data_IF_193318803232
#
_entry.id   IF_193318803232
#
_cell.length_a   1.000
_cell.length_b   1.000
_cell.length_c   1.000
_cell.angle_alpha   90.00
_cell.angle_beta   90.00
_cell.angle_gamma   90.00
#
_symmetry.space_group_name_H-M   'P 1'
#
loop_
_entity.id
_entity.type
_entity.pdbx_description
1 polymer ?
#
# COMPACT_ATOMS: atom_id res chain seq x y z
N UNK A 1 9.77 -22.55 -12.57
CA UNK A 1 10.12 -23.05 -11.20
C UNK A 1 9.37 -22.37 -9.84
N UNK A 2 8.45 -22.64 -9.29
CA UNK A 2 8.24 -21.75 -8.52
C UNK A 2 9.01 -21.33 -7.11
N UNK A 3 9.62 -20.02 -7.10
CA UNK A 3 10.55 -19.64 -6.29
C UNK A 3 9.90 -18.48 -4.79
N UNK A 4 9.86 -19.23 -3.51
CA UNK A 4 9.75 -18.50 -3.16
C UNK A 4 10.01 -16.84 -2.91
N UNK A 5 9.06 -15.76 -2.57
CA UNK A 5 10.16 -14.61 -2.31
C UNK A 5 9.17 -13.92 -1.73
N UNK A 6 9.45 -13.26 -0.58
CA UNK A 6 8.44 -12.07 -0.15
C UNK A 6 9.66 -11.08 0.63
N UNK A 7 9.78 -9.68 0.32
CA UNK A 7 9.86 -9.27 1.36
C UNK A 7 9.14 -7.76 1.98
N UNK A 8 9.68 -7.35 2.84
CA UNK A 8 8.51 -5.83 3.67
C UNK A 8 9.77 -4.98 3.94
N UNK A 9 9.40 -3.97 3.37
CA UNK A 9 9.90 -2.69 3.70
C UNK A 9 9.32 -1.49 4.28
N UNK A 10 9.96 -0.39 4.83
CA UNK A 10 9.18 0.59 5.45
C UNK A 10 9.48 2.25 4.59
N UNK A 11 8.57 2.34 4.53
CA UNK A 11 8.91 3.61 3.13
C UNK A 11 8.61 5.41 4.07
N UNK A 12 9.98 5.92 4.36
CA UNK A 12 9.82 6.79 5.11
C UNK A 12 10.25 8.53 4.70
N UNK A 13 9.27 9.35 4.99
CA UNK A 13 10.08 10.64 4.62
C UNK A 13 11.82 10.93 4.37
N UNK A 14 11.95 10.78 5.69
CA UNK A 14 13.36 10.90 6.14
C UNK A 14 14.39 10.18 5.90
N UNK A 15 13.96 8.53 5.02
CA UNK A 15 14.44 7.73 4.31
C UNK A 15 14.74 8.26 2.94
N UNK A 16 14.01 9.50 2.33
CA UNK A 16 13.96 9.88 0.75
C UNK A 16 12.72 9.83 0.35
N UNK A 17 12.26 8.96 1.07
CA UNK A 17 11.13 7.94 0.29
C UNK A 17 9.86 8.70 -0.40
N UNK A 18 9.09 9.40 -1.21
CA UNK A 18 7.92 9.48 -1.34
C UNK A 18 6.67 8.62 -1.59
N UNK A 19 5.24 8.27 -0.96
CA UNK A 19 4.44 7.66 -1.58
C UNK A 19 3.66 7.77 -2.52
N UNK A 20 3.26 8.75 -3.23
CA UNK A 20 3.37 9.51 -4.70
C UNK A 20 3.68 8.43 -5.68
N UNK A 21 5.74 8.81 -5.24
CA UNK A 21 6.05 8.05 -6.43
C UNK A 21 6.54 6.65 -6.40
N UNK A 22 6.29 6.45 -5.18
CA UNK A 22 5.97 4.46 -5.24
C UNK A 22 5.10 4.10 -5.76
N UNK A 23 3.61 4.81 -5.32
CA UNK A 23 2.45 4.51 -6.02
C UNK A 23 2.56 4.56 -7.79
N UNK A 24 3.00 5.56 -8.04
CA UNK A 24 3.20 5.25 -9.58
C UNK A 24 4.27 4.59 -9.72
N UNK A 25 5.09 4.31 -9.90
CA UNK A 25 6.14 3.34 -9.73
C UNK A 25 5.76 1.72 -10.10
N UNK A 26 4.51 1.75 -8.92
CA UNK A 26 4.54 0.39 -8.73
C UNK A 26 3.04 0.23 -10.09
N UNK A 27 2.19 1.04 -10.33
CA UNK A 27 0.99 1.17 -10.82
C UNK A 27 2.34 1.70 -12.65
N UNK A 28 2.97 2.00 -13.04
CA UNK A 28 3.54 2.37 -13.75
C UNK A 28 2.20 4.00 -14.59
N UNK A 29 2.22 4.46 -14.01
CA UNK A 29 1.64 6.08 -13.92
C UNK A 29 2.94 7.16 -14.03
N UNK A 30 2.24 8.14 -14.49
CA UNK A 30 2.91 9.53 -14.99
C UNK A 30 4.47 9.49 -15.29
N UNK A 31 5.35 9.63 -14.66
CA UNK A 31 6.78 9.60 -14.82
C UNK A 31 7.42 8.28 -15.30
N UNK A 32 6.60 7.19 -14.82
CA UNK A 32 7.06 5.49 -15.19
C UNK A 32 6.33 5.48 -15.94
N UNK A 33 5.37 5.66 -16.49
CA UNK A 33 4.17 5.25 -18.05
C UNK A 33 4.86 4.55 -19.17
N UNK A 34 7.31 4.85 -18.96
CA UNK A 34 7.39 4.42 -20.15
C UNK A 34 8.16 3.69 -19.55
N UNK A 35 8.34 3.08 -18.60
CA UNK A 35 8.67 1.41 -18.24
C UNK A 35 8.58 0.70 -18.87
N UNK A 36 9.33 -0.67 -19.10
CA UNK A 36 9.05 -1.59 -20.46
C UNK A 36 8.41 -2.49 -19.34
N UNK A 37 8.22 -2.92 -18.35
CA UNK A 37 7.68 -4.00 -17.11
C UNK A 37 6.38 -3.43 -17.38
N UNK A 38 5.64 -4.09 -17.70
CA UNK A 38 4.27 -4.40 -17.81
C UNK A 38 3.03 -4.48 -16.61
N UNK A 39 2.85 -4.00 -16.67
CA UNK A 39 1.68 -4.00 -15.30
C UNK A 39 0.29 -4.66 -15.24
N UNK A 40 -0.02 -6.20 -15.49
CA UNK A 40 -0.97 -6.92 -15.15
C UNK A 40 -2.00 -6.79 -14.63
N UNK A 41 -1.91 -6.49 -13.40
CA UNK A 41 -2.97 -6.03 -12.65
C UNK A 41 -2.77 -4.85 -11.46
N UNK A 42 -3.79 -3.56 -11.33
CA UNK A 42 -3.86 -2.98 -10.02
C UNK A 42 -5.50 -2.69 -9.26
N UNK A 43 -5.03 -2.60 -8.23
CA UNK A 43 -5.91 -2.14 -7.18
C UNK A 43 -5.53 -1.72 -6.25
N UNK A 44 -6.83 -0.95 -5.51
CA UNK A 44 -6.74 -0.27 -4.65
C UNK A 44 -7.85 -0.50 -3.35
N UNK A 45 -7.86 0.03 -2.24
CA UNK A 45 -8.34 -1.09 -1.34
C UNK A 45 -8.80 -0.65 0.00
N UNK A 46 -9.99 0.19 1.13
CA UNK A 46 -10.10 0.34 2.06
C UNK A 46 -9.58 2.34 2.22
N UNK A 47 -9.69 2.78 0.75
CA UNK A 47 -9.57 4.32 1.08
C UNK A 47 -10.79 4.98 1.93
N UNK A 48 -10.10 6.24 2.60
CA UNK A 48 -11.29 6.72 3.56
C UNK A 48 -11.96 8.02 2.43
N UNK A 49 -12.91 8.18 3.36
CA UNK A 49 -14.21 8.86 2.23
C UNK A 49 -13.70 10.25 1.30
N UNK A 50 -12.56 10.73 1.89
CA UNK A 50 -11.92 12.45 1.22
C UNK A 50 -10.98 11.43 0.26
N UNK A 51 -10.85 10.80 -0.35
CA UNK A 51 -10.18 9.90 -1.62
C UNK A 51 -11.03 9.62 -2.77
N UNK A 52 -10.75 10.45 -3.63
CA UNK A 52 -11.53 9.91 -5.12
C UNK A 52 -10.82 9.40 -5.45
N UNK A 53 -9.52 9.37 -5.99
CA UNK A 53 -9.04 8.48 -6.53
C UNK A 53 -7.60 8.14 -5.40
N UNK A 54 -7.36 6.98 -5.79
CA UNK A 54 -6.19 6.19 -4.78
C UNK A 54 -4.41 7.01 -4.79
N UNK A 55 -4.68 7.74 -6.20
CA UNK A 55 -3.56 8.47 -6.00
C UNK A 55 -3.27 9.75 -5.02
N UNK A 56 -4.79 10.02 -4.53
CA UNK A 56 -4.81 11.33 -4.27
C UNK A 56 -4.50 11.12 -2.05
N UNK A 57 -5.11 9.42 -1.77
CA UNK A 57 -4.34 9.35 -0.41
C UNK A 57 -3.43 9.40 -0.28
N UNK A 58 -2.08 9.15 -1.50
CA UNK A 58 -0.40 8.65 -1.65
C UNK A 58 0.12 10.10 -1.42
N UNK A 59 -0.33 11.29 -2.33
CA UNK A 59 0.06 12.60 -1.96
C UNK A 59 -0.34 13.44 -0.85
N UNK A 60 -1.46 13.17 -0.40
CA UNK A 60 -1.90 13.46 1.09
C UNK A 60 -0.66 12.51 2.18
N UNK A 61 -0.89 11.86 1.85
CA UNK A 61 0.38 11.38 2.97
C UNK A 61 1.89 11.73 2.88
N UNK A 62 1.83 11.83 1.84
CA UNK A 62 3.44 12.65 1.33
C UNK A 62 3.12 14.15 2.09
N UNK A 63 2.09 14.67 1.63
CA UNK A 63 1.97 16.43 2.18
C UNK A 63 1.64 16.48 4.24
N UNK A 64 0.58 15.22 4.82
CA UNK A 64 0.20 15.71 6.22
C UNK A 64 1.30 14.66 6.60
N UNK A 65 1.82 13.64 6.26
CA UNK A 65 2.63 13.00 7.21
C UNK A 65 3.98 13.63 8.19
N UNK A 66 4.03 13.57 9.28
CA UNK A 66 5.20 14.12 9.83
C UNK A 66 6.80 13.51 9.09
N UNK A 67 7.56 15.12 9.31
CA UNK A 67 8.94 14.63 8.54
C UNK A 67 9.50 13.21 8.66
N UNK A 68 9.50 12.54 9.88
CA UNK A 68 9.64 11.64 10.65
C UNK A 68 8.74 10.14 10.16
N UNK A 69 8.20 10.49 9.87
CA UNK A 69 7.06 9.71 9.80
C UNK A 69 6.79 8.36 8.79
N UNK A 70 6.51 7.46 9.28
CA UNK A 70 6.15 6.35 8.30
C UNK A 70 5.17 6.76 7.27
N UNK A 71 5.08 6.85 5.83
CA UNK A 71 4.34 6.82 4.83
C UNK A 71 3.69 5.37 4.70
N UNK A 72 4.55 4.07 4.25
CA UNK A 72 3.75 3.32 3.97
C UNK A 72 4.74 2.30 4.18
N UNK A 73 4.13 0.86 4.54
CA UNK A 73 4.95 -0.54 4.05
C UNK A 73 4.51 -1.17 2.82
N UNK A 74 5.55 -1.83 2.23
CA UNK A 74 5.99 -2.07 1.05
C UNK A 74 5.87 -3.54 1.13
N UNK A 75 5.16 -4.53 1.37
CA UNK A 75 5.30 -6.29 0.88
C UNK A 75 5.85 -5.84 -0.47
N UNK A 76 6.82 -7.05 -1.02
CA UNK A 76 7.08 -7.56 -2.27
C UNK A 76 6.56 -8.70 -2.00
N UNK A 77 6.22 -9.90 -3.29
CA UNK A 77 6.59 -10.98 -3.43
C UNK A 77 6.15 -11.63 -4.62
N UNK A 78 6.84 -12.73 -5.00
CA UNK A 78 6.45 -13.85 -6.17
C UNK A 78 5.62 -14.01 -6.23
N UNK A 79 4.95 -14.40 -7.87
CA UNK A 79 3.76 -15.04 -8.18
C UNK A 79 4.15 -16.33 -8.87
N UNK A 80 3.46 -17.71 -8.50
CA UNK A 80 3.92 -18.55 -9.52
C UNK A 80 3.56 -18.35 -10.80
N UNK A 81 4.73 -18.61 -11.84
CA UNK A 81 4.67 -18.47 -13.20
C UNK A 81 3.30 -20.21 -14.08
N UNK A 82 3.25 -19.90 -13.14
CA UNK A 82 2.98 -22.09 -12.97
C UNK A 82 1.11 -21.35 -13.11
N UNK A 83 0.49 -20.15 -12.61
CA UNK A 83 -0.91 -19.66 -12.04
C UNK A 83 -1.31 -18.98 -13.44
N UNK A 84 -2.30 -18.90 -13.54
CA UNK A 84 -3.10 -18.35 -14.56
C UNK A 84 -3.13 -16.70 -14.03
N UNK A 85 -3.12 -15.79 -14.72
CA UNK A 85 -3.57 -14.41 -14.35
C UNK A 85 -4.53 -14.08 -13.52
N UNK A 86 -5.44 -15.00 -13.79
CA UNK A 86 -6.58 -14.83 -12.67
C UNK A 86 -6.43 -15.55 -10.87
N UNK A 87 -5.32 -16.32 -11.75
CA UNK A 87 -5.16 -16.72 -9.90
C UNK A 87 -4.24 -16.25 -9.35
N UNK A 88 -3.07 -15.35 -9.75
CA UNK A 88 -2.25 -14.59 -9.31
C UNK A 88 -3.07 -13.29 -9.01
N UNK A 89 -4.05 -12.88 -9.68
CA UNK A 89 -4.74 -11.79 -9.26
C UNK A 89 -5.77 -12.45 -7.71
N UNK A 90 -6.37 -13.18 -7.80
CA UNK A 90 -7.08 -13.59 -6.56
C UNK A 90 -5.99 -14.18 -5.73
N UNK A 91 -4.68 -14.63 -5.56
CA UNK A 91 -3.46 -14.20 -5.00
C UNK A 91 -3.01 -13.52 -4.16
N UNK A 92 -3.11 -12.18 -5.13
CA UNK A 92 -2.59 -11.01 -4.56
C UNK A 92 -3.77 -10.28 -3.56
N UNK A 93 -4.86 -10.18 -4.01
CA UNK A 93 -6.14 -9.57 -3.96
C UNK A 93 -5.96 -10.34 -2.73
N UNK A 94 -5.93 -11.50 -2.08
CA UNK A 94 -6.47 -12.36 -0.97
C UNK A 94 -6.01 -12.25 0.33
N UNK A 95 -4.06 -12.51 -0.31
CA UNK A 95 -3.17 -11.65 0.89
C UNK A 95 -3.04 -10.39 0.94
N UNK A 96 -3.53 -9.56 0.26
CA UNK A 96 -3.97 -7.88 0.36
C UNK A 96 -4.59 -8.08 1.65
N UNK A 97 -6.06 -8.30 1.41
CA UNK A 97 -6.66 -8.68 2.67
C UNK A 97 -6.56 -9.15 3.48
N UNK A 98 -6.10 -10.39 3.51
CA UNK A 98 -5.23 -11.13 5.05
C UNK A 98 -4.18 -9.77 5.57
N UNK A 99 -3.67 -9.11 5.02
CA UNK A 99 -2.83 -7.82 5.85
C UNK A 99 -3.66 -6.84 6.29
N UNK A 100 -4.59 -6.53 5.72
CA UNK A 100 -5.33 -5.27 5.44
C UNK A 100 -6.60 -5.25 6.06
N UNK A 101 -7.55 -6.29 5.73
CA UNK A 101 -8.61 -6.18 5.99
C UNK A 101 -9.07 -6.02 7.54
N UNK A 102 -8.59 -6.99 8.25
CA UNK A 102 -9.16 -6.67 10.30
C UNK A 102 -9.00 -5.33 10.54
N UNK A 103 -8.37 -4.70 9.66
CA UNK A 103 -8.05 -2.63 10.51
C UNK A 103 -8.60 -1.98 9.05
N UNK A 104 -8.84 -2.64 7.89
CA UNK A 104 -9.14 -1.97 7.18
C UNK A 104 -7.78 -0.64 6.56
N UNK A 105 -7.10 -1.42 6.50
CA UNK A 105 -5.45 -0.46 5.81
C UNK A 105 -5.60 -0.04 4.46
N UNK A 106 -5.54 1.01 4.29
CA UNK A 106 -5.59 1.39 2.87
C UNK A 106 -4.20 1.21 2.01
N UNK A 107 -4.47 0.49 0.99
CA UNK A 107 -3.50 0.09 -0.02
C UNK A 107 -3.50 0.56 -1.19
N UNK A 108 -2.74 0.22 -1.79
CA UNK A 108 -2.71 -0.15 -3.18
C UNK A 108 -1.59 -1.14 -3.85
N UNK A 109 -2.01 -2.44 -4.50
CA UNK A 109 -1.02 -3.37 -5.42
C UNK A 109 -0.62 -3.33 -6.54
N UNK A 110 0.28 -3.57 -6.91
CA UNK A 110 0.13 -4.17 -8.73
C UNK A 110 1.00 -5.05 -9.47
N UNK A 111 0.57 -6.16 -9.92
CA UNK A 111 1.05 -7.07 -9.94
C UNK A 111 2.15 -6.64 -11.51
N UNK A 112 3.46 -6.94 -11.39
CA UNK A 112 4.09 -6.68 -12.60
C UNK A 112 4.38 -8.37 -13.20
N UNK A 113 4.37 -8.27 -14.85
CA UNK A 113 4.99 -9.08 -15.48
C UNK A 113 6.46 -9.75 -15.35
N UNK A 114 7.04 -9.03 -14.59
CA UNK A 114 8.61 -9.09 -14.69
C UNK A 114 9.27 -10.13 -15.74
N UNK A 115 9.25 -9.70 -17.21
CA UNK A 115 9.43 -10.34 -18.40
C UNK A 115 8.68 -11.47 -18.82
N UNK A 116 7.66 -11.82 -18.27
CA UNK A 116 6.65 -13.13 -17.85
C UNK A 116 7.41 -14.63 -17.45
N UNK A 117 8.36 -14.32 -16.95
CA UNK A 117 9.23 -15.44 -15.91
C UNK A 117 9.29 -15.23 -14.61
N UNK A 118 9.22 -13.78 -14.19
CA UNK A 118 8.87 -13.51 -13.09
C UNK A 118 8.00 -12.33 -12.63
N UNK A 119 6.86 -13.31 -12.64
CA UNK A 119 5.72 -12.28 -11.84
C UNK A 119 5.46 -11.76 -10.75
N UNK A 120 5.79 -11.05 -10.03
CA UNK A 120 5.35 -10.68 -8.81
C UNK A 120 4.86 -9.41 -7.94
N UNK A 121 4.03 -9.43 -7.20
CA UNK A 121 3.12 -8.48 -6.40
C UNK A 121 4.12 -7.47 -6.14
N UNK A 122 3.53 -6.21 -5.86
CA UNK A 122 4.07 -4.79 -4.94
C UNK A 122 2.61 -4.66 -4.55
N UNK A 123 2.54 -4.74 -3.07
CA UNK A 123 1.64 -4.24 -2.33
C UNK A 123 1.95 -3.04 -1.28
N UNK A 124 1.52 -1.79 -1.44
CA UNK A 124 1.96 -0.78 -0.69
C UNK A 124 0.51 -0.47 0.29
N UNK A 125 0.80 -0.72 1.62
CA UNK A 125 0.03 -0.59 2.57
C UNK A 125 0.35 0.76 3.72
N UNK A 126 -0.66 1.63 3.60
CA UNK A 126 -0.69 2.53 5.03
C UNK A 126 -1.00 1.94 6.44
N UNK A 127 -0.67 2.32 7.42
CA UNK A 127 -0.78 2.10 8.75
C UNK A 127 -1.91 2.43 9.40
N UNK A 128 -2.40 4.03 8.40
CA UNK A 128 -3.53 4.32 9.48
C UNK A 128 -4.81 3.43 9.01
N UNK A 129 -5.34 3.08 10.24
CA UNK A 129 -6.51 2.21 10.20
C UNK A 129 -7.82 3.09 9.67
N UNK A 130 -8.31 2.38 8.71
CA UNK A 130 -9.48 2.98 8.56
C UNK A 130 -10.93 2.81 9.11
N UNK A 131 -11.43 3.44 10.42
CA UNK A 131 -12.05 3.23 11.49
C UNK A 131 -13.28 3.97 11.27
N UNK A 132 -13.61 4.13 10.03
CA UNK A 132 -15.39 4.84 9.56
C UNK A 132 -15.50 6.09 9.74
N UNK A 133 -14.50 7.02 10.78
CA UNK A 133 -14.66 7.85 10.60
C UNK A 133 -14.43 8.89 9.80
N UNK A 134 -15.20 9.94 9.19
CA UNK A 134 -14.69 10.70 8.42
C UNK A 134 -13.99 11.97 8.98
N UNK A 135 -13.11 11.77 8.47
CA UNK A 135 -12.02 13.31 7.94
C UNK A 135 -11.51 13.71 6.96
N UNK A 136 -11.27 15.26 7.04
CA UNK A 136 -10.28 15.47 5.86
C UNK A 136 -9.11 15.00 5.51
N UNK A 137 -8.09 15.01 5.11
CA UNK A 137 -7.37 14.81 4.62
C UNK A 137 -6.31 15.17 5.80
N UNK A 138 -5.88 16.08 5.83
CA UNK A 138 -5.30 17.29 6.96
C UNK A 138 -5.50 16.29 8.22
N UNK A 139 -6.57 16.22 8.60
CA UNK A 139 -7.01 15.92 9.78
C UNK A 139 -6.40 14.35 10.13
N UNK A 140 -6.82 13.30 8.85
CA UNK A 140 -6.79 11.72 9.15
C UNK A 140 -5.14 11.29 9.53
N UNK A 141 -4.14 12.54 9.41
CA UNK A 141 -2.40 11.71 9.18
C UNK A 141 -2.18 12.83 10.72
N UNK A 142 -2.96 13.47 11.13
CA UNK A 142 -2.64 14.14 12.90
C UNK A 142 -2.47 13.29 13.80
N UNK A 143 -1.65 13.26 15.01
CA UNK A 143 -1.54 12.08 16.09
C UNK A 143 -2.76 11.86 16.39
N UNK A 144 -3.45 10.33 16.64
CA UNK A 144 -4.30 9.72 17.18
C UNK A 144 -4.88 10.42 18.38
N UNK A 145 -6.37 10.28 18.68
CA UNK A 145 -6.70 11.06 20.30
C UNK A 145 -7.12 9.82 20.55
N UNK A 146 -6.78 9.00 21.50
CA UNK A 146 -7.23 7.79 22.03
C UNK A 146 -8.59 8.12 23.17
N UNK A 147 -8.77 9.03 23.53
CA UNK A 147 -9.37 10.13 24.08
C UNK A 147 -10.55 10.27 23.76
N UNK A 148 -11.05 11.03 22.54
CA UNK A 148 -11.76 11.56 21.46
C UNK A 148 -11.41 11.26 20.13
N UNK A 149 -11.52 10.36 19.44
CA UNK A 149 -10.92 9.97 18.07
C UNK A 149 -11.39 10.71 16.92
N UNK A 150 -12.55 11.13 17.21
CA UNK A 150 -13.14 11.95 15.92
C UNK A 150 -12.18 13.60 16.18
N UNK A 151 -11.45 13.59 16.87
CA UNK A 151 -10.66 15.06 17.08
C UNK A 151 -9.20 14.48 16.59
N UNK A 152 -8.80 13.32 16.30
CA UNK A 152 -7.74 13.25 16.10
C UNK A 152 -7.48 12.65 14.65
N UNK A 153 -6.24 12.25 14.16
CA UNK A 153 -6.11 11.44 13.57
C UNK A 153 -6.57 10.22 13.18
N UNK A 154 -6.27 9.88 12.47
CA UNK A 154 -6.25 7.86 12.23
C UNK A 154 -5.35 7.44 13.06
N UNK A 155 -5.75 6.12 13.45
CA UNK A 155 -4.72 5.58 14.39
C UNK A 155 -3.81 4.53 13.87
N UNK A 156 -2.63 4.79 14.23
CA UNK A 156 -1.58 3.71 13.50
C UNK A 156 -1.48 2.23 14.03
N UNK A 157 -1.46 1.43 13.43
CA UNK A 157 -1.55 -0.10 13.22
C UNK A 157 -0.06 -0.28 14.06
N UNK A 158 -0.39 -1.21 14.57
CA UNK A 158 0.87 -2.05 15.71
C UNK A 158 1.20 -3.44 14.61
N UNK A 159 0.04 -3.86 14.19
CA UNK A 159 0.04 -4.86 13.31
C UNK A 159 1.12 -5.81 12.14
N UNK A 160 1.15 -4.69 11.84
CA UNK A 160 2.49 -4.19 10.84
C UNK A 160 4.00 -4.39 11.44
N UNK A 161 4.30 -4.28 13.10
CA UNK A 161 5.32 -4.12 13.35
C UNK A 161 6.15 -5.86 13.46
N UNK A 162 5.29 -6.53 13.92
CA UNK A 162 6.24 -8.02 14.33
C UNK A 162 6.71 -8.21 12.76
N UNK A 163 7.47 -8.98 12.68
CA UNK A 163 8.17 -9.98 11.83
C UNK A 163 7.53 -11.58 11.50
N UNK A 164 6.50 -11.51 12.46
CA UNK A 164 5.97 -13.20 12.66
C UNK A 164 5.21 -13.41 11.32
N UNK A 165 4.91 -12.60 10.55
CA UNK A 165 4.25 -12.66 9.49
C UNK A 165 4.75 -13.10 7.96
N UNK A 166 6.09 -12.09 8.39
CA UNK A 166 7.26 -12.41 7.48
C UNK A 166 8.12 -14.26 7.33
#
# INVERSE_FOLDING_TARGET
>A
MAIYHLTAKTGSRSGGQSARAKADYIQREGKYARDMDEVLHAESGHMPEFVERPADYWDAADLYERANGRLFKEVEFALPVELTLDQQKALASEFAQHLTGAERLPYTLAIHAGGGENPHCHLMISERINDGIERPAAQWFKRYNGKTPEKGGAQKTEALKPKAWL
#
